data_IF_672757060102
#
_entry.id   IF_672757060102
#
_cell.length_a   1.000
_cell.length_b   1.000
_cell.length_c   1.000
_cell.angle_alpha   90.00
_cell.angle_beta   90.00
_cell.angle_gamma   90.00
#
_symmetry.space_group_name_H-M   'P 1'
#
loop_
_entity.id
_entity.type
_entity.pdbx_description
1 polymer ?
#
# COMPACT_ATOMS: atom_id res chain seq x y z
N UNK A 1 0.53 -0.25 12.30
CA UNK A 1 1.66 0.82 12.36
C UNK A 1 1.52 1.97 11.75
N UNK A 2 2.35 3.16 12.14
CA UNK A 2 2.76 4.00 11.35
C UNK A 2 4.26 4.16 10.74
N UNK A 3 4.91 3.61 10.10
CA UNK A 3 5.92 3.49 9.35
C UNK A 3 6.60 4.64 9.22
N UNK A 4 8.10 4.56 9.38
CA UNK A 4 9.34 5.80 8.78
C UNK A 4 10.07 5.30 7.83
N UNK A 5 9.74 4.19 6.95
CA UNK A 5 10.03 4.01 5.99
C UNK A 5 9.86 4.67 4.81
N UNK A 6 10.91 4.84 3.88
CA UNK A 6 10.58 5.90 2.74
C UNK A 6 10.23 5.07 1.63
N UNK A 7 10.45 3.61 1.85
CA UNK A 7 9.53 2.95 0.25
C UNK A 7 9.07 1.32 0.55
N UNK A 8 8.26 1.64 -0.18
CA UNK A 8 7.22 -0.25 0.44
C UNK A 8 8.67 -1.07 0.61
N UNK A 9 9.37 -1.54 0.05
CA UNK A 9 10.13 -2.59 -0.12
C UNK A 9 10.96 -2.25 1.81
N UNK A 10 11.44 -0.85 2.19
CA UNK A 10 11.67 -1.24 3.71
C UNK A 10 10.50 -1.25 4.53
N UNK A 11 9.01 -1.03 4.23
CA UNK A 11 8.11 -0.84 4.76
C UNK A 11 7.72 -2.94 5.23
N UNK A 12 8.26 -3.22 3.65
CA UNK A 12 7.78 -4.73 4.05
C UNK A 12 9.16 -5.44 4.77
N UNK A 13 10.32 -4.85 4.90
CA UNK A 13 10.98 -5.84 5.94
C UNK A 13 10.38 -4.92 7.85
N UNK A 14 9.43 -4.14 7.71
CA UNK A 14 9.42 -3.50 8.93
C UNK A 14 8.13 -5.01 9.50
N UNK A 15 7.27 -5.17 8.29
CA UNK A 15 6.17 -5.92 8.37
C UNK A 15 6.48 -7.53 9.68
N UNK A 16 5.60 -7.88 10.50
CA UNK A 16 5.49 -9.37 10.76
C UNK A 16 5.74 -10.16 9.45
N UNK A 17 7.07 -11.35 9.50
CA UNK A 17 6.82 -12.32 8.60
C UNK A 17 5.85 -12.89 7.58
N UNK A 18 4.93 -13.44 8.80
CA UNK A 18 3.33 -14.05 8.95
C UNK A 18 2.46 -13.39 7.76
N UNK A 19 2.86 -11.81 7.62
CA UNK A 19 2.25 -10.89 6.90
C UNK A 19 2.68 -10.45 5.44
N UNK A 20 4.24 -10.60 5.83
CA UNK A 20 4.92 -10.06 3.96
C UNK A 20 4.11 -10.77 2.85
N UNK A 21 3.56 -11.83 3.06
CA UNK A 21 3.29 -12.86 1.51
C UNK A 21 2.07 -12.32 1.69
N UNK A 22 0.96 -11.67 2.53
CA UNK A 22 -0.26 -11.56 2.21
C UNK A 22 -0.03 -9.91 1.80
N UNK A 23 0.72 -9.16 1.91
CA UNK A 23 0.80 -7.72 1.63
C UNK A 23 1.65 -7.59 -0.06
N UNK A 24 2.41 -8.68 -0.28
CA UNK A 24 3.21 -8.76 -1.59
C UNK A 24 2.02 -8.49 -2.36
N UNK A 25 1.26 -10.46 -2.06
CA UNK A 25 0.07 -10.44 -2.76
C UNK A 25 -0.50 -9.02 -3.23
N UNK A 26 -1.40 -8.25 -2.53
CA UNK A 26 -1.96 -7.34 -2.41
C UNK A 26 -0.87 -6.14 -3.69
N UNK A 27 0.49 -6.21 -3.03
CA UNK A 27 0.92 -5.18 -3.63
C UNK A 27 1.17 -5.52 -5.05
N UNK A 28 0.87 -7.03 -5.57
CA UNK A 28 1.31 -7.29 -6.87
C UNK A 28 -0.17 -7.12 -8.04
N UNK A 29 -1.37 -7.20 -6.67
CA UNK A 29 -2.57 -6.95 -7.34
C UNK A 29 -2.96 -5.87 -7.83
N UNK A 30 -2.20 -4.54 -6.99
CA UNK A 30 -2.45 -3.20 -7.15
C UNK A 30 -2.09 -2.78 -8.32
N UNK A 31 -0.48 -3.17 -8.44
CA UNK A 31 0.17 -3.19 -9.73
C UNK A 31 0.05 -3.43 -11.14
N UNK A 32 -1.21 -5.09 -10.93
CA UNK A 32 -1.16 -5.81 -12.35
C UNK A 32 -2.88 -4.94 -12.84
N UNK A 33 -3.72 -4.67 -11.86
CA UNK A 33 -4.77 -4.22 -11.91
C UNK A 33 -4.80 -2.18 -12.59
N UNK A 34 -4.27 -1.92 -11.66
CA UNK A 34 -3.90 -0.21 -12.11
C UNK A 34 -2.20 -0.31 -11.97
N UNK A 35 -1.43 -0.39 -13.30
CA UNK A 35 -0.66 -0.44 -13.95
C UNK A 35 0.01 0.92 -13.94
N UNK A 36 -1.09 2.04 -14.08
CA UNK A 36 -0.26 3.46 -14.15
C UNK A 36 -0.14 3.81 -13.22
N UNK A 37 -0.68 3.58 -11.95
CA UNK A 37 -0.55 4.20 -10.46
C UNK A 37 1.14 3.92 -9.88
N UNK A 38 1.47 4.93 -9.17
CA UNK A 38 2.65 5.90 -8.71
C UNK A 38 2.89 4.98 -7.54
N UNK A 39 3.93 4.14 -7.07
CA UNK A 39 3.51 3.35 -5.73
C UNK A 39 4.61 4.48 -5.09
N UNK A 40 4.34 4.83 -3.85
CA UNK A 40 4.83 5.82 -2.53
C UNK A 40 4.24 5.10 -1.29
N UNK A 41 5.25 6.19 -0.59
CA UNK A 41 4.87 6.08 0.67
C UNK A 41 4.71 7.45 1.60
N UNK A 42 3.15 7.63 1.84
CA UNK A 42 2.08 8.48 2.70
C UNK A 42 1.80 8.35 4.27
N UNK A 43 1.74 8.92 4.82
CA UNK A 43 1.22 8.62 6.19
C UNK A 43 2.03 8.09 7.02
N UNK A 44 3.40 7.22 6.84
CA UNK A 44 3.72 5.90 7.11
C UNK A 44 3.04 5.21 6.61
N UNK A 45 2.86 4.30 5.54
CA UNK A 45 2.17 3.14 4.87
C UNK A 45 2.18 3.59 3.46
N UNK A 46 2.42 1.94 2.79
CA UNK A 46 2.04 2.08 1.26
C UNK A 46 0.69 2.75 0.64
N UNK A 47 1.23 3.74 -0.20
CA UNK A 47 -0.08 4.32 -0.92
C UNK A 47 0.37 4.25 -2.72
N UNK A 48 -0.59 4.40 -3.35
CA UNK A 48 -0.91 3.97 -4.70
C UNK A 48 -1.30 5.09 -5.32
N UNK A 49 -1.02 6.27 -6.41
CA UNK A 49 -1.52 7.59 -6.83
C UNK A 49 -1.66 7.68 -8.02
N UNK A 50 -2.86 7.79 -8.64
CA UNK A 50 -3.01 7.69 -10.16
C UNK A 50 -3.40 9.22 -10.37
N UNK A 51 -2.67 9.90 -11.22
CA UNK A 51 -2.78 11.51 -11.43
C UNK A 51 -2.12 12.35 -10.20
N UNK A 52 -1.36 11.85 -9.08
CA UNK A 52 -0.90 12.65 -8.26
C UNK A 52 -2.10 12.55 -7.18
N UNK A 53 -3.42 11.77 -7.10
CA UNK A 53 -4.76 11.55 -5.96
C UNK A 53 -4.19 10.04 -5.59
N UNK A 54 -4.41 10.10 -4.38
CA UNK A 54 -4.83 8.56 -4.12
C UNK A 54 -5.87 7.87 -4.04
N UNK A 55 -5.21 6.73 -5.09
CA UNK A 55 -6.95 5.28 -5.68
C UNK A 55 -6.35 4.96 -4.04
N UNK A 56 -5.69 4.21 -3.84
CA UNK A 56 -5.63 3.59 -2.32
C UNK A 56 -4.34 3.49 -2.07
N UNK A 57 -4.28 2.60 -0.46
CA UNK A 57 -3.23 2.89 0.34
C UNK A 57 -3.84 1.22 1.28
N UNK A 58 -2.91 0.53 2.37
CA UNK A 58 -2.89 -0.23 2.74
C UNK A 58 -1.72 0.10 4.30
N UNK A 59 -2.21 -0.33 5.29
CA UNK A 59 -1.34 -1.15 6.19
C UNK A 59 -1.50 -1.73 6.86
N UNK A 60 -0.23 -2.79 7.70
CA UNK A 60 -0.14 -3.76 8.49
C UNK A 60 -0.53 -3.18 10.36
N UNK A 61 -1.65 -3.17 10.37
CA UNK A 61 -2.06 -3.08 12.10
C UNK A 61 -1.96 -4.25 12.72
N UNK A 62 -2.14 -3.95 14.50
CA UNK A 62 -1.81 -5.43 15.37
C UNK A 62 -2.30 -6.68 14.82
N UNK A 63 -3.91 -5.96 14.33
CA UNK A 63 -4.97 -7.54 14.46
C UNK A 63 -4.93 -7.83 12.64
N UNK A 64 -5.32 -7.18 11.90
CA UNK A 64 -5.47 -6.76 10.43
C UNK A 64 -4.81 -6.01 9.65
N UNK A 65 -5.07 -6.44 8.57
CA UNK A 65 -4.42 -5.53 7.50
C UNK A 65 -5.21 -4.22 6.96
N UNK A 66 -5.28 -3.23 7.13
CA UNK A 66 -6.02 -2.14 6.48
C UNK A 66 -5.83 -1.63 4.92
N UNK A 67 -6.96 -1.95 4.03
CA UNK A 67 -6.97 -1.37 2.81
C UNK A 67 -7.89 0.04 2.46
N UNK A 68 -7.29 0.93 2.45
CA UNK A 68 -8.34 2.47 2.31
C UNK A 68 -8.56 2.42 0.24
N UNK A 69 -9.62 2.64 0.08
CA UNK A 69 -10.24 3.63 -0.77
C UNK A 69 -10.14 4.74 -0.76
N UNK A 70 -10.07 5.29 -1.48
CA UNK A 70 -10.21 6.66 -1.84
C UNK A 70 -11.24 6.79 -3.16
N UNK A 71 -12.46 7.96 -2.78
CA UNK A 71 -13.39 7.92 -3.75
C UNK A 71 -12.74 8.70 -5.14
N UNK A 72 -11.82 8.79 -5.77
CA UNK A 72 -11.60 8.79 -7.15
C UNK A 72 -12.74 8.04 -8.27
N UNK A 73 -13.19 8.87 -9.72
CA UNK A 73 -14.51 8.29 -9.96
C UNK A 73 -13.40 7.09 -10.73
N UNK A 74 -13.94 5.77 -10.82
CA UNK A 74 -13.79 4.86 -11.22
C UNK A 74 -14.20 4.77 -12.46
N UNK A 75 -13.20 5.59 -13.42
CA UNK A 75 -13.45 5.42 -15.16
C UNK A 75 -13.40 4.00 -15.10
#
# INVERSE_FOLDING_TARGET
MKSSADTVDRYLEEVPEERRQIIRQLRALVRRLAPEVEESMAYGMPTYLRNGEMLCAFASQKQYLALYFCYTELV
#
